data_IF_950815134802
#
_entry.id   IF_950815134802
#
_cell.length_a   1.000
_cell.length_b   1.000
_cell.length_c   1.000
_cell.angle_alpha   90.00
_cell.angle_beta   90.00
_cell.angle_gamma   90.00
#
_symmetry.space_group_name_H-M   'P 1'
#
loop_
_entity.id
_entity.type
_entity.pdbx_description
1 polymer ?
#
# COMPACT_ATOMS: atom_id res chain seq x y z
N UNK A 1 -17.42 11.70 2.36
CA UNK A 1 -15.52 12.15 2.49
C UNK A 1 -15.47 10.74 3.96
N UNK A 2 -14.79 9.83 3.25
CA UNK A 2 -14.53 8.95 3.99
C UNK A 2 -13.46 9.59 5.59
N UNK A 3 -13.92 9.15 6.50
CA UNK A 3 -12.89 10.46 7.38
C UNK A 3 -11.46 9.25 8.10
N UNK A 4 -10.38 9.95 7.99
CA UNK A 4 -9.09 9.59 7.96
C UNK A 4 -8.95 8.49 9.79
N UNK A 5 -10.01 8.93 10.63
CA UNK A 5 -10.24 8.10 11.70
C UNK A 5 -10.88 7.01 11.75
N UNK A 6 -11.62 7.07 10.49
CA UNK A 6 -12.45 5.34 10.45
C UNK A 6 -11.85 4.30 9.28
N UNK A 7 -10.81 5.18 8.78
CA UNK A 7 -10.09 4.21 7.85
C UNK A 7 -8.86 3.57 9.20
N UNK A 8 -8.58 4.56 10.07
CA UNK A 8 -7.46 3.65 10.77
C UNK A 8 -8.12 2.95 11.77
N UNK A 9 -9.34 3.01 12.38
CA UNK A 9 -10.13 2.22 13.06
C UNK A 9 -10.20 0.68 12.47
N UNK A 10 -10.53 0.40 10.96
CA UNK A 10 -10.72 -0.46 10.17
C UNK A 10 -9.33 -0.86 9.53
N UNK A 11 -8.09 -0.32 9.40
CA UNK A 11 -6.89 -0.81 9.52
C UNK A 11 -6.45 -1.41 10.65
N UNK A 12 -6.36 -0.75 12.05
CA UNK A 12 -6.18 -1.47 13.32
C UNK A 12 -6.86 -2.87 13.48
N UNK A 13 -8.40 -2.79 12.98
CA UNK A 13 -9.03 -4.45 12.60
C UNK A 13 -8.51 -5.07 12.06
N UNK A 14 -8.01 -4.89 10.85
CA UNK A 14 -7.33 -6.32 9.85
C UNK A 14 -6.32 -6.59 10.51
N UNK A 15 -5.11 -5.59 11.19
CA UNK A 15 -3.86 -5.51 11.79
C UNK A 15 -3.70 -6.64 12.87
N UNK A 16 -2.42 -7.25 13.13
CA UNK A 16 -2.27 -8.24 13.68
C UNK A 16 -2.56 -9.91 13.71
N UNK A 17 -3.88 -10.28 12.46
CA UNK A 17 -3.91 -11.45 12.13
C UNK A 17 -2.96 -11.46 10.59
N UNK A 18 -2.10 -12.56 10.49
CA UNK A 18 -1.56 -13.43 10.15
C UNK A 18 -2.32 -13.18 8.36
N UNK A 19 -2.06 -12.64 7.81
CA UNK A 19 -3.11 -12.80 6.55
C UNK A 19 -1.84 -13.55 5.22
N UNK A 20 -3.30 -14.60 4.59
CA UNK A 20 -2.91 -16.00 3.86
C UNK A 20 -3.41 -15.17 2.83
N UNK A 21 -2.33 -14.75 1.75
CA UNK A 21 -2.99 -14.91 0.06
C UNK A 21 -3.36 -16.13 -0.78
N UNK A 22 -3.35 -17.54 0.03
CA UNK A 22 -4.26 -17.95 -0.16
C UNK A 22 -4.72 -18.71 0.97
N UNK A 23 -6.31 -19.41 1.33
CA UNK A 23 -6.58 -19.88 2.11
C UNK A 23 -6.18 -21.54 2.08
N UNK A 24 -5.71 -22.35 3.55
CA UNK A 24 -5.66 -23.34 3.50
C UNK A 24 -4.73 -24.12 3.75
N UNK A 25 -3.42 -23.23 3.01
CA UNK A 25 -2.00 -23.76 2.31
C UNK A 25 -1.24 -23.04 3.44
N UNK A 26 -0.09 -23.90 3.88
CA UNK A 26 1.28 -22.58 4.42
C UNK A 26 1.39 -21.78 2.96
N UNK A 27 1.23 -20.78 2.49
CA UNK A 27 1.70 -19.49 1.76
C UNK A 27 2.77 -19.57 2.21
N UNK A 28 4.11 -19.33 1.28
CA UNK A 28 5.14 -18.94 0.98
C UNK A 28 5.08 -17.22 1.57
N UNK A 29 3.96 -16.70 1.43
CA UNK A 29 3.70 -15.43 0.91
C UNK A 29 2.28 -14.81 2.21
N UNK A 30 3.06 -15.44 2.98
CA UNK A 30 2.02 -15.12 5.01
C UNK A 30 2.87 -13.55 5.28
N UNK A 31 2.06 -12.68 5.30
CA UNK A 31 2.77 -12.12 6.12
C UNK A 31 1.82 -11.13 7.73
N UNK A 32 2.38 -10.21 8.07
CA UNK A 32 1.49 -9.69 9.62
C UNK A 32 1.90 -7.94 8.89
N UNK A 33 0.67 -7.41 9.58
CA UNK A 33 0.58 -6.17 9.57
C UNK A 33 1.41 -5.91 11.10
N UNK A 34 2.39 -5.50 11.75
CA UNK A 34 2.74 -5.71 12.43
C UNK A 34 2.65 -3.81 13.76
N UNK A 35 2.59 -3.09 12.92
CA UNK A 35 2.70 -1.91 13.54
C UNK A 35 2.18 -0.37 12.61
N UNK A 36 1.38 0.05 13.16
CA UNK A 36 0.34 1.06 12.75
C UNK A 36 0.34 2.14 13.33
N UNK A 37 1.34 3.34 12.57
CA UNK A 37 1.50 5.09 13.07
C UNK A 37 0.39 6.08 12.14
N UNK A 38 -0.55 6.76 12.69
CA UNK A 38 -0.30 7.63 12.01
C UNK A 38 0.20 8.94 11.92
N UNK A 39 0.68 9.39 10.93
CA UNK A 39 1.69 10.50 10.85
C UNK A 39 0.78 11.55 9.72
N UNK A 40 1.56 12.63 9.30
CA UNK A 40 0.84 13.89 9.15
C UNK A 40 0.56 13.54 7.40
N UNK A 41 -0.86 13.43 7.20
CA UNK A 41 -1.38 12.71 5.60
C UNK A 41 -1.24 11.64 5.88
N UNK A 42 -1.20 10.47 6.29
CA UNK A 42 -0.94 9.28 5.84
C UNK A 42 -0.78 8.37 7.29
N UNK A 43 -0.81 7.19 6.85
CA UNK A 43 -0.53 5.94 7.68
C UNK A 43 0.85 5.13 7.50
N UNK A 44 1.61 5.19 8.59
CA UNK A 44 3.04 4.36 8.65
C UNK A 44 2.44 3.08 8.84
N UNK A 45 2.44 1.84 7.94
CA UNK A 45 2.58 0.56 8.58
C UNK A 45 3.77 -0.32 8.48
N UNK A 46 3.94 -1.10 8.94
CA UNK A 46 5.14 -2.69 8.87
C UNK A 46 4.23 -3.68 9.11
N UNK A 47 5.30 -4.17 7.41
CA UNK A 47 4.52 -5.03 7.13
C UNK A 47 5.76 -6.26 7.48
N UNK A 48 5.39 -7.38 7.77
CA UNK A 48 6.23 -8.26 8.59
C UNK A 48 5.94 -10.01 7.69
N UNK A 49 7.09 -10.48 6.57
CA UNK A 49 6.57 -11.86 6.01
C UNK A 49 6.86 -12.52 7.06
N UNK A 50 6.39 -13.76 6.87
CA UNK A 50 6.92 -15.32 7.61
C UNK A 50 8.48 -15.29 7.61
N UNK A 51 8.74 -15.03 6.83
CA UNK A 51 10.31 -15.73 6.92
C UNK A 51 11.24 -14.34 7.49
N UNK A 52 10.86 -13.20 7.60
CA UNK A 52 11.31 -12.10 8.95
C UNK A 52 11.72 -11.09 8.23
N UNK A 53 11.63 -10.87 6.74
CA UNK A 53 11.60 -9.91 5.64
C UNK A 53 10.53 -9.08 5.95
N UNK A 54 10.81 -7.34 6.06
CA UNK A 54 9.95 -6.58 6.57
C UNK A 54 10.34 -5.55 5.60
N UNK A 55 9.35 -4.47 5.64
CA UNK A 55 9.29 -2.81 5.24
C UNK A 55 8.18 -1.70 6.07
N UNK A 56 8.73 -0.96 5.70
CA UNK A 56 7.64 0.08 6.32
C UNK A 56 6.50 0.71 4.84
N UNK A 57 5.76 1.25 4.86
CA UNK A 57 5.33 2.12 3.78
C UNK A 57 4.50 3.19 4.10
N UNK A 58 4.37 4.65 4.10
CA UNK A 58 3.21 5.43 4.16
C UNK A 58 2.54 5.44 3.18
N UNK A 59 1.22 4.96 3.80
CA UNK A 59 -0.26 4.97 2.81
C UNK A 59 -0.86 6.02 3.17
N UNK A 60 -0.31 7.31 2.06
CA UNK A 60 -1.51 8.76 2.09
C UNK A 60 -3.20 8.39 2.27
N UNK A 61 -3.83 9.34 3.41
CA UNK A 61 -4.94 9.46 3.63
C UNK A 61 -5.74 10.37 2.52
N UNK A 62 -6.81 9.79 2.78
CA UNK A 62 -8.12 10.64 1.47
C UNK A 62 -8.14 12.12 1.41
N UNK A 63 -7.89 12.29 2.60
CA UNK A 63 -7.98 13.84 3.72
C UNK A 63 -6.62 14.65 2.41
N UNK A 64 -5.43 14.01 2.60
CA UNK A 64 -4.40 14.48 2.16
C UNK A 64 -3.98 15.03 0.59
N UNK A 65 -5.24 14.89 -0.10
CA UNK A 65 -5.20 14.95 -1.48
C UNK A 65 -3.88 13.91 -2.26
N UNK A 66 -3.04 13.11 -1.32
CA UNK A 66 -1.90 11.91 -1.80
C UNK A 66 -2.78 11.46 -3.11
N UNK A 67 -1.50 10.63 -3.47
CA UNK A 67 -2.10 9.59 -4.54
C UNK A 67 -2.20 8.47 -4.40
N UNK A 68 -3.36 7.87 -4.58
CA UNK A 68 -3.59 6.29 -3.97
C UNK A 68 -4.03 5.50 -4.97
N UNK A 69 -2.90 4.98 -5.48
CA UNK A 69 -2.87 4.29 -7.18
C UNK A 69 -3.31 3.08 -6.44
N UNK A 70 -3.74 2.46 -5.60
CA UNK A 70 -3.97 0.98 -5.37
C UNK A 70 -5.44 1.07 -5.35
N UNK A 71 -6.22 2.33 -5.00
CA UNK A 71 -7.80 2.44 -5.36
C UNK A 71 -8.20 1.61 -6.93
N UNK A 72 -9.08 0.85 -7.03
CA UNK A 72 -9.37 0.15 -8.05
C UNK A 72 -10.71 0.42 -8.10
N UNK A 73 -12.05 1.05 -6.77
CA UNK A 73 -13.42 1.69 -7.48
C UNK A 73 -13.20 2.84 -6.55
N UNK A 74 -14.14 3.63 -6.55
CA UNK A 74 -14.83 4.87 -5.33
C UNK A 74 -15.08 4.14 -4.07
N UNK A 75 -14.65 4.32 -2.98
CA UNK A 75 -14.65 3.50 -1.87
C UNK A 75 -16.29 3.62 -0.99
N UNK A 76 -16.88 3.00 -1.18
CA UNK A 76 -18.44 3.13 -0.35
C UNK A 76 -18.05 3.62 1.16
N UNK A 77 -17.25 2.96 1.93
CA UNK A 77 -17.00 3.28 3.21
C UNK A 77 -15.47 3.26 3.96
N UNK A 78 -14.79 3.20 5.06
CA UNK A 78 -13.52 2.95 5.12
C UNK A 78 -13.05 1.34 5.07
N UNK A 79 -14.13 0.60 5.52
CA UNK A 79 -13.82 -0.82 5.28
C UNK A 79 -13.38 -1.58 3.69
N UNK A 80 -14.12 -0.77 2.95
CA UNK A 80 -14.37 -0.87 1.38
C UNK A 80 -12.34 -0.58 0.96
N UNK A 81 -12.15 0.94 1.72
CA UNK A 81 -11.03 1.80 1.23
C UNK A 81 -9.63 0.53 2.03
N UNK A 82 -10.15 0.35 3.07
CA UNK A 82 -8.86 -0.99 3.86
C UNK A 82 -8.84 -1.91 2.90
N UNK A 83 -9.63 -2.66 2.19
CA UNK A 83 -10.28 -3.58 1.41
C UNK A 83 -9.09 -3.59 0.08
N UNK A 84 -9.30 -2.03 -0.66
CA UNK A 84 -8.28 -2.56 -1.72
C UNK A 84 -7.16 -2.25 -1.44
N UNK A 85 -6.84 -1.46 -0.25
CA UNK A 85 -5.27 -1.55 0.21
C UNK A 85 -4.89 -2.76 0.59
N UNK A 86 -5.63 -3.63 1.33
CA UNK A 86 -4.94 -4.84 1.32
C UNK A 86 -5.08 -5.92 0.54
N UNK A 87 -5.36 -5.92 -0.26
CA UNK A 87 -5.66 -6.46 -2.02
C UNK A 87 -4.35 -6.10 -2.21
N UNK A 88 -4.05 -4.88 -2.58
CA UNK A 88 -3.12 -4.20 -3.24
C UNK A 88 -1.61 -4.60 -2.46
N UNK A 89 -1.71 -4.85 -1.15
CA UNK A 89 -0.29 -5.29 -0.24
C UNK A 89 -0.64 -7.09 -0.48
N UNK A 90 -1.71 -7.57 -0.25
CA UNK A 90 -1.54 -9.38 -0.56
C UNK A 90 -0.83 -9.51 -2.06
N UNK A 91 -0.85 -8.83 -3.39
CA UNK A 91 -0.13 -8.70 -4.91
C UNK A 91 0.92 -8.17 -4.64
N UNK A 92 1.38 -7.33 -4.07
CA UNK A 92 2.84 -6.84 -3.60
C UNK A 92 3.67 -7.54 -2.92
N UNK A 93 3.06 -8.60 -1.77
CA UNK A 93 3.88 -9.64 -1.15
C UNK A 93 3.81 -10.73 -1.90
N UNK A 94 2.94 -11.44 -2.77
CA UNK A 94 3.15 -12.33 -3.77
C UNK A 94 3.85 -12.18 -4.73
N UNK A 95 3.96 -10.81 -5.33
CA UNK A 95 5.61 -10.55 -6.14
C UNK A 95 6.61 -10.67 -5.83
N UNK A 96 6.83 -10.77 -4.38
CA UNK A 96 8.08 -10.53 -3.44
C UNK A 96 8.66 -8.73 -3.51
N UNK A 97 7.24 -8.32 -3.55
CA UNK A 97 7.37 -6.86 -3.36
C UNK A 97 8.13 -6.31 -1.84
N UNK A 98 8.01 -7.29 -0.81
CA UNK A 98 8.83 -7.00 0.23
C UNK A 98 10.11 -7.20 0.18
N UNK A 99 10.59 -7.67 -0.98
CA UNK A 99 12.29 -8.16 -1.46
C UNK A 99 12.66 -7.15 -1.80
N UNK A 100 14.18 -7.85 -1.96
CA UNK A 100 14.40 -6.44 -3.20
C UNK A 100 14.24 -6.29 -4.65
N UNK A 101 13.36 -6.79 -4.35
CA UNK A 101 12.91 -5.94 -6.16
C UNK A 101 12.17 -4.69 -6.35
N UNK A 102 11.76 -4.16 -5.28
CA UNK A 102 11.11 -3.05 -5.49
C UNK A 102 12.33 -1.64 -4.84
N UNK A 103 11.93 -0.43 -5.17
CA UNK A 103 12.49 0.61 -4.56
C UNK A 103 11.93 1.19 -3.44
N UNK A 104 13.12 1.30 -2.71
CA UNK A 104 13.09 1.44 -1.38
C UNK A 104 13.88 2.90 -0.55
N UNK A 105 13.23 3.37 -0.02
CA UNK A 105 14.13 4.27 1.25
C UNK A 105 14.36 3.94 1.87
N UNK A 106 15.74 3.53 2.55
CA UNK A 106 16.20 2.96 3.47
C UNK A 106 17.09 4.30 4.40
N UNK A 107 16.08 4.55 5.75
CA UNK A 107 16.47 4.99 7.13
C UNK A 107 17.50 4.58 8.02
N UNK A 108 18.62 4.88 8.90
CA UNK A 108 18.62 4.83 10.23
C UNK A 108 17.79 3.78 10.91
N UNK A 109 16.39 3.48 10.84
CA UNK A 109 15.43 3.51 11.52
C UNK A 109 14.86 2.00 11.05
N UNK A 110 14.40 2.35 9.99
CA UNK A 110 13.56 1.23 8.86
C UNK A 110 14.05 1.17 7.29
N UNK A 111 13.42 -0.01 6.62
CA UNK A 111 13.24 0.61 5.20
C UNK A 111 12.04 0.92 4.92
N UNK A 112 11.81 1.56 3.70
CA UNK A 112 10.33 2.16 3.30
C UNK A 112 10.34 1.36 1.98
N UNK A 113 9.26 0.93 1.92
CA UNK A 113 8.90 0.89 -0.05
C UNK A 113 7.93 1.86 -0.60
N UNK A 114 8.80 1.98 -1.78
CA UNK A 114 7.94 3.13 -1.74
C UNK A 114 6.62 2.75 -2.54
N UNK A 115 5.39 3.21 -2.75
CA UNK A 115 4.09 3.12 -3.30
C UNK A 115 4.23 3.16 -4.97
N UNK A 116 3.76 2.49 -5.64
CA UNK A 116 3.95 2.55 -7.03
C UNK A 116 2.73 2.39 -7.44
N UNK A 117 2.12 3.31 -8.85
CA UNK A 117 1.07 2.27 -9.55
C UNK A 117 1.56 0.80 -9.78
N UNK A 118 0.55 -0.14 -9.71
CA UNK A 118 0.01 -1.45 -9.76
C UNK A 118 -0.67 -1.57 -11.45
N UNK A 119 -0.20 -1.90 -12.18
CA UNK A 119 -0.63 -1.96 -13.43
C UNK A 119 -1.62 -2.55 -13.98
N UNK A 120 -2.65 -2.65 -12.59
CA UNK A 120 -3.89 -3.83 -13.16
C UNK A 120 -5.37 -2.65 -13.08
N UNK A 121 -5.00 -2.13 -13.83
CA UNK A 121 -6.26 -1.21 -15.19
C UNK A 121 -5.99 -0.94 -16.11
N UNK A 122 -5.92 -2.00 -16.73
CA UNK A 122 -6.01 -2.35 -18.12
C UNK A 122 -8.05 -1.81 -18.77
N UNK A 123 -8.35 -1.19 -18.04
CA UNK A 123 -9.26 -1.17 -17.89
C UNK A 123 -9.91 0.79 -19.06
N UNK A 124 -8.98 1.10 -18.87
CA UNK A 124 -8.88 2.74 -18.73
C UNK A 124 -7.26 3.07 -19.03
N UNK A 125 -6.78 3.49 -20.06
CA UNK A 125 -5.57 3.30 -20.78
C UNK A 125 -5.15 5.10 -20.38
N UNK A 126 -6.54 5.74 -20.27
CA UNK A 126 -6.09 7.59 -20.03
C UNK A 126 -5.74 7.13 -18.40
N UNK A 127 -6.02 6.52 -17.70
CA UNK A 127 -6.01 6.58 -16.29
C UNK A 127 -4.48 5.72 -16.19
N UNK A 128 -4.34 4.68 -16.95
CA UNK A 128 -2.75 4.61 -16.82
C UNK A 128 -1.91 5.10 -17.04
N UNK A 129 -1.79 5.61 -18.49
CA UNK A 129 -0.87 6.75 -18.47
C UNK A 129 -1.06 7.94 -18.05
N UNK A 130 -2.03 8.49 -17.04
CA UNK A 130 -2.07 9.51 -16.08
C UNK A 130 -1.62 9.09 -14.71
N UNK A 131 -1.47 7.72 -14.19
CA UNK A 131 -0.57 7.44 -13.21
C UNK A 131 0.76 6.97 -13.36
N UNK A 132 1.42 6.43 -14.92
CA UNK A 132 2.33 6.80 -14.80
C UNK A 132 3.29 8.34 -15.17
N UNK A 133 2.79 9.07 -15.58
CA UNK A 133 3.10 10.37 -15.00
C UNK A 133 2.94 11.28 -13.35
N UNK A 134 2.72 10.19 -12.28
CA UNK A 134 2.61 10.71 -11.53
C UNK A 134 4.00 10.15 -10.49
N UNK A 135 4.78 9.62 -11.02
CA UNK A 135 5.73 8.91 -10.56
C UNK A 135 7.04 9.34 -10.55
N UNK A 136 6.96 10.36 -11.28
CA UNK A 136 9.06 11.28 -10.80
C UNK A 136 8.83 12.46 -9.92
N UNK A 137 9.48 12.37 -8.94
CA UNK A 137 9.75 13.42 -8.24
C UNK A 137 10.67 14.62 -9.05
N UNK A 138 10.10 15.33 -9.72
CA UNK A 138 10.72 16.72 -10.28
C UNK A 138 9.45 16.98 -11.35
N UNK A 139 9.48 17.89 -10.71
CA UNK A 139 8.63 19.36 -12.11
C UNK A 139 10.62 19.53 -12.61
N UNK A 140 10.27 19.47 -14.04
CA UNK A 140 11.44 19.87 -14.71
C UNK A 140 10.82 19.68 -16.61
N UNK A 141 10.20 21.59 -16.76
CA UNK A 141 10.01 21.81 -18.30
C UNK A 141 10.66 21.23 -19.20
N UNK A 142 9.50 20.55 -20.04
CA UNK A 142 9.86 21.27 -21.54
C UNK A 142 11.25 21.11 -21.94
N UNK A 143 11.20 20.69 -23.35
CA UNK A 143 10.66 21.37 -24.29
C UNK A 143 9.71 20.63 -25.45
#
# INVERSE_FOLDING_TARGET
MIGDQEILVALHRAAGRSRLVSPGEESPWEYEIRDIRAVPGGIDMALVHRDGVGARMVVPLPSSGGSQPWLYADPDDADDWVGQLLIWVDEEVYTAGLRAGRTRVDTDDASYVELTSYGWRVSDPAEHERLLNFGTPQGRLEP
#
